data_IF_550339891680
#
_entry.id   IF_550339891680
#
_cell.length_a   1.000
_cell.length_b   1.000
_cell.length_c   1.000
_cell.angle_alpha   90.00
_cell.angle_beta   90.00
_cell.angle_gamma   90.00
#
_symmetry.space_group_name_H-M   'P 1'
#
loop_
_entity.id
_entity.type
_entity.pdbx_description
1 polymer ?
#
# COMPACT_ATOMS: atom_id res chain seq x y z
N UNK A 1 -16.55 -10.50 6.23
CA UNK A 1 -14.86 -9.98 5.17
C UNK A 1 -14.20 -10.75 4.88
N UNK A 2 -13.63 -11.25 3.83
CA UNK A 2 -12.66 -11.94 2.91
C UNK A 2 -11.42 -11.19 2.42
N UNK A 3 -10.55 -11.78 2.81
CA UNK A 3 -8.53 -11.04 2.14
C UNK A 3 -8.13 -12.73 1.56
N UNK A 4 -8.43 -12.18 -0.17
CA UNK A 4 -8.27 -13.19 -1.49
C UNK A 4 -6.56 -12.74 -2.20
N UNK A 5 -6.13 -13.57 -2.45
CA UNK A 5 -5.01 -13.17 -3.33
C UNK A 5 -5.64 -12.76 -4.83
N UNK A 6 -4.68 -11.76 -5.14
CA UNK A 6 -4.90 -10.87 -6.27
C UNK A 6 -4.33 -11.81 -7.55
N UNK A 7 -4.92 -12.36 -8.40
CA UNK A 7 -4.56 -12.75 -10.29
C UNK A 7 -5.22 -12.51 -10.82
N UNK A 8 -4.28 -12.75 -12.04
CA UNK A 8 -5.02 -12.20 -13.32
C UNK A 8 -6.73 -12.28 -13.59
N UNK A 9 -7.24 -13.04 -13.09
CA UNK A 9 -8.53 -12.97 -13.21
C UNK A 9 -9.42 -11.63 -12.83
N UNK A 10 -8.74 -11.38 -11.80
CA UNK A 10 -9.68 -11.20 -10.23
C UNK A 10 -8.88 -9.60 -10.27
N UNK A 11 -7.85 -9.00 -10.89
CA UNK A 11 -7.04 -7.71 -10.96
C UNK A 11 -7.97 -7.01 -11.61
N UNK A 12 -8.58 -6.77 -12.22
CA UNK A 12 -9.29 -5.95 -12.67
C UNK A 12 -9.97 -4.82 -11.51
N UNK A 13 -10.50 -6.09 -10.77
CA UNK A 13 -10.97 -5.12 -9.48
C UNK A 13 -10.36 -4.74 -8.24
N UNK A 14 -9.10 -5.46 -8.41
CA UNK A 14 -8.20 -4.68 -7.54
C UNK A 14 -7.81 -3.50 -8.20
N UNK A 15 -7.25 -3.58 -9.59
CA UNK A 15 -7.55 -2.02 -10.28
C UNK A 15 -8.06 -0.97 -10.03
N UNK A 16 -9.55 -1.10 -9.88
CA UNK A 16 -10.72 -0.39 -9.36
C UNK A 16 -10.32 0.01 -8.77
N UNK A 17 -10.51 -0.69 -7.23
CA UNK A 17 -10.09 0.00 -5.71
C UNK A 17 -8.70 0.87 -5.58
N UNK A 18 -7.64 0.51 -6.58
CA UNK A 18 -6.61 0.97 -7.04
C UNK A 18 -6.28 2.38 -7.46
N UNK A 19 -7.18 2.49 -8.60
CA UNK A 19 -7.88 3.70 -9.10
C UNK A 19 -8.11 4.36 -8.43
N UNK A 20 -9.15 3.92 -7.59
CA UNK A 20 -9.97 4.96 -7.20
C UNK A 20 -9.74 5.36 -5.78
N UNK A 21 -9.17 5.04 -4.64
CA UNK A 21 -8.74 5.47 -3.76
C UNK A 21 -7.36 6.52 -4.05
N UNK A 22 -6.42 5.49 -5.18
CA UNK A 22 -5.17 6.88 -5.57
C UNK A 22 -5.67 8.02 -5.68
N UNK A 23 -6.79 8.36 -6.70
CA UNK A 23 -7.07 9.67 -7.22
C UNK A 23 -7.28 10.59 -6.61
N UNK A 24 -8.77 9.50 -5.19
CA UNK A 24 -8.68 10.51 -4.14
C UNK A 24 -7.71 11.37 -3.38
N UNK A 25 -6.41 10.64 -3.08
CA UNK A 25 -6.00 10.91 -2.27
C UNK A 25 -4.78 12.00 -2.73
N UNK A 26 -5.05 11.84 -4.42
CA UNK A 26 -3.73 12.59 -5.15
C UNK A 26 -4.84 13.61 -5.65
N UNK A 27 -5.63 14.17 -5.51
CA UNK A 27 -6.88 15.32 -6.19
C UNK A 27 -6.00 16.32 -5.21
N UNK A 28 -5.76 16.34 -4.12
CA UNK A 28 -5.73 17.37 -2.92
C UNK A 28 -4.41 18.43 -3.92
N UNK A 29 -3.48 17.63 -4.47
CA UNK A 29 -2.21 17.96 -4.74
C UNK A 29 -1.84 18.10 -6.42
N UNK A 30 -2.95 17.35 -7.11
CA UNK A 30 -2.44 17.06 -8.36
C UNK A 30 -3.36 17.79 -9.16
N UNK A 31 -3.30 17.77 -10.51
CA UNK A 31 -4.03 18.58 -11.41
C UNK A 31 -4.94 17.35 -12.07
N UNK A 32 -6.16 18.03 -12.01
CA UNK A 32 -7.54 16.88 -12.21
C UNK A 32 -6.97 16.02 -13.31
N UNK A 33 -6.95 16.62 -14.43
CA UNK A 33 -6.09 15.96 -15.76
C UNK A 33 -5.19 15.29 -15.89
N UNK A 34 -4.31 15.50 -14.78
CA UNK A 34 -3.30 14.53 -14.61
C UNK A 34 -4.03 13.33 -13.61
N UNK A 35 -4.55 13.47 -12.51
CA UNK A 35 -4.97 12.33 -11.56
C UNK A 35 -5.77 11.31 -12.63
N UNK A 36 -6.89 11.95 -13.46
CA UNK A 36 -7.32 11.09 -14.27
C UNK A 36 -6.59 9.89 -15.26
N UNK A 37 -5.33 10.00 -15.04
CA UNK A 37 -4.80 9.49 -16.24
C UNK A 37 -4.19 8.25 -15.25
N UNK A 38 -4.46 7.97 -14.67
CA UNK A 38 -4.54 6.67 -13.22
C UNK A 38 -6.09 5.68 -13.32
N UNK A 39 -6.60 5.84 -14.36
CA UNK A 39 -7.76 5.18 -14.24
C UNK A 39 -7.77 3.37 -13.83
N UNK A 40 -8.55 2.80 -13.93
CA UNK A 40 -8.56 1.42 -13.39
C UNK A 40 -8.12 0.54 -14.61
N UNK A 41 -8.01 0.99 -15.40
CA UNK A 41 -7.43 -0.13 -16.47
C UNK A 41 -5.72 0.02 -16.26
N UNK A 42 -5.18 1.27 -15.95
CA UNK A 42 -3.64 1.82 -16.12
C UNK A 42 -3.26 0.97 -14.60
N UNK A 43 -4.01 0.93 -13.40
CA UNK A 43 -3.80 0.50 -12.42
C UNK A 43 -3.67 -0.89 -12.20
N UNK A 44 -4.88 -1.78 -13.13
CA UNK A 44 -4.89 -2.78 -12.97
C UNK A 44 -3.49 -3.18 -13.85
N UNK A 45 -3.22 -2.81 -14.86
CA UNK A 45 -2.05 -3.21 -15.56
C UNK A 45 -0.50 -3.27 -14.51
N UNK A 46 -0.71 -1.90 -14.22
CA UNK A 46 0.70 -1.50 -12.86
C UNK A 46 0.81 -3.03 -11.63
N UNK A 47 -0.77 -3.24 -11.50
CA UNK A 47 -0.78 -4.13 -10.54
C UNK A 47 0.09 -5.73 -11.08
N UNK A 48 -0.29 -5.96 -12.10
CA UNK A 48 -0.35 -7.21 -12.69
C UNK A 48 0.83 -7.55 -13.37
N UNK A 49 1.48 -6.61 -13.88
CA UNK A 49 3.30 -5.64 -14.02
C UNK A 49 4.33 -6.25 -12.70
N UNK A 50 3.82 -5.47 -11.53
CA UNK A 50 4.17 -5.77 -10.75
C UNK A 50 4.11 -7.53 -9.79
N UNK A 51 2.79 -7.79 -10.26
CA UNK A 51 2.35 -9.66 -9.83
C UNK A 51 3.93 -10.18 -10.97
N UNK A 52 3.95 -9.72 -11.87
CA UNK A 52 4.87 -10.94 -12.92
C UNK A 52 6.30 -10.41 -12.10
N UNK A 53 7.03 -9.60 -12.08
CA UNK A 53 7.92 -9.09 -11.29
C UNK A 53 7.84 -9.50 -9.54
N UNK A 54 7.30 -10.36 -9.22
CA UNK A 54 7.06 -10.97 -7.59
C UNK A 54 6.38 -10.15 -6.97
N UNK A 55 5.69 -8.93 -7.03
CA UNK A 55 4.96 -8.80 -5.96
C UNK A 55 3.78 -9.19 -6.04
N UNK A 56 3.26 -9.57 -4.54
CA UNK A 56 2.02 -10.23 -3.75
C UNK A 56 0.52 -9.34 -3.68
N UNK A 57 -0.07 -9.63 -4.01
CA UNK A 57 -1.40 -8.48 -3.82
C UNK A 57 -2.50 -9.00 -3.27
N UNK A 58 -3.14 -8.84 -1.84
CA UNK A 58 -4.58 -8.89 -1.43
C UNK A 58 -5.41 -8.30 -1.94
N UNK A 59 -6.76 -8.29 -1.88
CA UNK A 59 -7.59 -7.81 -1.92
C UNK A 59 -9.02 -7.80 -1.00
N UNK A 60 -9.48 -7.03 -0.18
CA UNK A 60 -10.53 -6.95 0.72
C UNK A 60 -12.20 -6.87 0.14
N UNK A 61 -12.67 -8.49 0.37
CA UNK A 61 -14.32 -7.73 0.15
C UNK A 61 -15.00 -7.58 1.23
N UNK A 62 -15.93 -6.79 1.38
CA UNK A 62 -16.98 -7.31 2.37
C UNK A 62 -18.10 -6.05 2.39
N UNK A 63 -19.24 -6.66 1.55
CA UNK A 63 -18.89 -8.02 0.51
C UNK A 63 -18.55 -7.52 -0.82
N UNK A 64 -18.16 -6.56 -1.38
CA UNK A 64 -17.90 -5.76 -2.52
C UNK A 64 -16.35 -5.67 -2.05
N UNK A 65 -15.34 -5.61 -3.32
CA UNK A 65 -14.17 -4.67 -3.05
C UNK A 65 -13.77 -3.74 -2.33
N UNK A 66 -13.10 -3.79 -1.16
CA UNK A 66 -12.76 -2.76 -0.44
C UNK A 66 -11.80 -2.05 -0.48
N UNK A 67 -10.73 -2.93 -0.06
CA UNK A 67 -8.88 -2.52 -0.50
C UNK A 67 -8.29 -2.99 -1.16
N UNK A 68 -7.07 -2.97 -1.10
CA UNK A 68 -6.12 -3.98 -1.40
C UNK A 68 -4.54 -3.40 -0.53
N UNK A 69 -3.73 -4.18 -0.20
CA UNK A 69 -2.44 -4.18 -0.03
C UNK A 69 -1.32 -5.34 -1.08
N UNK A 70 -0.20 -4.47 -1.21
CA UNK A 70 0.83 -5.04 -1.76
C UNK A 70 1.93 -5.81 -0.80
N UNK A 71 2.61 -6.56 -1.13
CA UNK A 71 4.01 -7.19 -0.67
C UNK A 71 4.84 -7.66 -1.32
N UNK A 72 6.23 -6.87 -1.72
CA UNK A 72 7.31 -6.95 -2.25
C UNK A 72 8.62 -7.90 -1.63
N UNK A 73 9.04 -9.01 -1.69
CA UNK A 73 10.21 -9.09 -0.64
C UNK A 73 11.51 -9.22 -1.93
N UNK A 74 12.40 -8.11 -1.03
CA UNK A 74 13.83 -7.92 -0.95
C UNK A 74 14.72 -8.12 -0.69
N UNK A 75 15.75 -7.69 -1.10
CA UNK A 75 17.06 -7.99 -0.30
C UNK A 75 17.24 -7.02 1.10
N UNK A 76 15.74 -6.39 1.87
CA UNK A 76 15.98 -5.62 2.54
C UNK A 76 15.07 -5.76 3.15
N UNK A 77 14.35 -6.71 3.14
CA UNK A 77 13.05 -7.24 3.38
C UNK A 77 11.90 -7.09 2.73
N UNK A 78 11.24 -7.46 3.67
CA UNK A 78 9.66 -7.42 2.94
C UNK A 78 8.89 -6.01 2.59
N UNK A 79 8.79 -5.56 1.54
CA UNK A 79 8.54 -4.19 1.31
C UNK A 79 6.63 -3.97 1.00
N UNK A 80 6.11 -3.22 1.60
CA UNK A 80 4.65 -2.88 1.57
C UNK A 80 4.91 -1.77 0.71
N UNK A 81 4.28 -1.66 -0.53
CA UNK A 81 3.82 -0.33 -1.31
C UNK A 81 2.45 0.32 -1.41
N UNK A 82 1.78 -0.63 -1.71
CA UNK A 82 0.47 -0.42 -1.87
C UNK A 82 -0.39 -0.87 -0.70
N UNK A 83 -1.15 -0.08 -0.03
CA UNK A 83 -2.03 0.20 0.83
C UNK A 83 -3.50 1.17 0.93
N UNK A 84 -4.17 0.51 0.11
CA UNK A 84 -5.29 1.23 -0.15
C UNK A 84 -6.86 0.42 0.06
N UNK A 85 -8.07 1.37 0.93
CA UNK A 85 -9.12 1.23 1.41
C UNK A 85 -9.87 2.51 0.47
N UNK A 86 -10.64 2.40 -0.42
CA UNK A 86 -12.19 2.89 -0.69
C UNK A 86 -12.47 3.61 0.41
N UNK A 87 -12.26 5.24 -0.14
CA UNK A 87 -12.54 6.36 0.94
C UNK A 87 -13.64 6.61 2.09
N UNK A 88 -14.82 5.91 1.27
CA UNK A 88 -15.99 5.91 1.37
C UNK A 88 -16.37 5.01 2.41
N UNK A 89 -15.25 4.01 2.59
CA UNK A 89 -15.15 2.79 3.42
C UNK A 89 -13.74 2.87 4.60
N UNK A 90 -13.28 4.17 4.38
CA UNK A 90 -11.89 4.16 5.38
C UNK A 90 -13.15 4.17 6.31
N UNK A 91 -12.08 4.07 7.96
CA UNK A 91 -12.62 4.26 9.67
C UNK A 91 -13.14 2.85 10.01
N UNK A 92 -13.24 1.74 8.62
CA UNK A 92 -13.44 0.57 9.34
C UNK A 92 -12.67 -0.65 9.79
N UNK A 93 -11.59 -0.14 10.07
CA UNK A 93 -10.82 -1.41 10.34
C UNK A 93 -10.02 -2.14 8.69
N UNK A 94 -10.51 -1.62 7.74
CA UNK A 94 -10.03 -2.98 7.07
C UNK A 94 -8.44 -2.47 6.14
N UNK A 95 -7.86 -1.32 6.39
CA UNK A 95 -6.54 -1.14 6.00
C UNK A 95 -5.72 -2.18 7.25
N UNK A 96 -6.45 -2.07 8.46
CA UNK A 96 -5.76 -3.09 9.53
C UNK A 96 -5.58 -4.28 9.62
N UNK A 97 -6.61 -4.69 9.09
CA UNK A 97 -6.80 -6.13 8.53
C UNK A 97 -5.97 -6.70 7.39
N UNK A 98 -5.46 -5.77 6.36
CA UNK A 98 -4.98 -5.96 5.36
C UNK A 98 -3.46 -5.64 5.41
N UNK A 99 -2.86 -4.66 6.66
CA UNK A 99 -1.62 -4.81 6.86
C UNK A 99 -1.14 -6.06 7.46
N UNK A 100 -2.48 -6.59 8.48
CA UNK A 100 -2.17 -7.82 9.46
C UNK A 100 -1.67 -8.76 8.18
N UNK A 101 -2.58 -9.57 7.27
CA UNK A 101 -2.54 -10.21 6.57
C UNK A 101 -1.35 -10.39 5.66
N UNK A 102 -1.21 -9.27 5.27
CA UNK A 102 0.86 -9.06 4.57
C UNK A 102 1.44 -9.55 5.54
N UNK A 103 1.58 -8.82 6.96
CA UNK A 103 2.57 -8.95 7.71
C UNK A 103 2.60 -10.54 8.08
N UNK A 104 1.72 -11.51 7.71
CA UNK A 104 1.56 -12.69 8.15
C UNK A 104 2.42 -13.57 7.03
N UNK A 105 2.19 -13.38 5.84
CA UNK A 105 2.95 -13.81 4.79
C UNK A 105 4.75 -13.02 4.30
N UNK A 106 4.52 -12.07 4.90
CA UNK A 106 6.25 -11.39 5.18
C UNK A 106 7.47 -12.50 5.54
N UNK A 107 8.72 -12.84 4.70
CA UNK A 107 9.34 -13.51 4.67
C UNK A 107 10.52 -12.77 5.53
N UNK A 108 10.60 -11.45 5.59
CA UNK A 108 11.86 -10.79 6.35
C UNK A 108 10.96 -9.68 7.42
N UNK A 109 12.09 -8.96 7.26
CA UNK A 109 11.70 -7.67 8.44
C UNK A 109 10.60 -6.58 7.17
N UNK A 110 9.52 -6.20 7.81
CA UNK A 110 8.58 -5.63 7.20
C UNK A 110 8.75 -3.59 7.10
N UNK A 111 9.02 -3.33 5.96
CA UNK A 111 9.08 -2.35 5.97
C UNK A 111 8.09 -1.44 4.35
N UNK A 112 8.39 0.02 4.86
CA UNK A 112 7.80 0.98 3.55
C UNK A 112 8.68 2.11 3.14
N UNK A 113 8.32 2.80 2.49
CA UNK A 113 8.16 4.49 2.24
C UNK A 113 7.12 4.78 1.77
N UNK A 114 7.22 6.57 2.98
CA UNK A 114 6.17 7.41 3.17
C UNK A 114 6.64 8.69 2.82
N UNK A 115 5.85 9.51 2.30
CA UNK A 115 6.31 10.53 2.27
C UNK A 115 5.91 11.58 3.18
N UNK A 116 7.45 12.80 3.46
CA UNK A 116 7.60 13.25 4.54
C UNK A 116 6.73 14.13 5.05
N UNK A 117 6.06 14.94 4.14
CA UNK A 117 4.86 15.68 4.42
C UNK A 117 3.23 14.66 4.96
N UNK A 118 3.35 13.60 4.89
CA UNK A 118 2.33 12.61 5.08
C UNK A 118 2.00 12.37 6.31
N UNK A 119 1.77 13.20 7.22
CA UNK A 119 1.33 12.73 9.06
C UNK A 119 0.45 11.87 9.03
N UNK A 120 -0.54 11.85 8.44
CA UNK A 120 -1.55 10.98 8.77
C UNK A 120 -0.95 9.47 8.41
N UNK A 121 -0.11 9.25 7.47
CA UNK A 121 -0.20 8.45 7.71
C UNK A 121 1.26 7.75 8.43
N UNK A 122 2.15 8.61 8.66
CA UNK A 122 2.67 8.71 9.62
C UNK A 122 2.76 8.09 11.27
N UNK A 123 1.51 8.83 11.10
CA UNK A 123 0.69 8.48 12.60
C UNK A 123 0.01 7.19 13.40
N UNK A 124 -0.23 6.95 11.44
CA UNK A 124 -1.31 5.63 11.64
C UNK A 124 -0.53 4.50 11.56
N UNK A 125 0.78 4.44 11.01
CA UNK A 125 1.61 3.04 11.00
C UNK A 125 2.41 3.71 12.34
N UNK A 126 2.82 4.33 13.03
CA UNK A 126 3.27 4.72 14.50
C UNK A 126 2.28 3.33 15.18
N UNK A 127 1.08 3.77 15.43
CA UNK A 127 -0.06 3.07 16.44
C UNK A 127 0.19 1.85 16.04
N UNK A 128 0.38 1.48 14.61
CA UNK A 128 0.42 0.08 14.60
C UNK A 128 2.08 -0.63 14.22
N UNK A 129 2.89 0.07 15.38
CA UNK A 129 4.10 -0.58 15.62
C UNK A 129 5.71 -0.53 14.85
N UNK A 130 4.90 0.29 13.73
CA UNK A 130 6.07 1.27 12.79
C UNK A 130 6.88 2.14 13.22
N UNK A 131 7.86 2.46 13.47
CA UNK A 131 8.78 3.19 13.88
C UNK A 131 10.01 4.06 12.23
N UNK A 132 10.20 5.12 12.05
CA UNK A 132 10.87 6.03 11.30
C UNK A 132 12.70 5.42 11.63
N UNK A 133 13.23 4.76 10.63
CA UNK A 133 14.41 4.17 10.19
C UNK A 133 15.73 5.04 10.72
N UNK A 134 15.10 6.00 9.86
CA UNK A 134 16.35 7.30 9.43
C UNK A 134 16.81 7.20 8.41
N UNK A 135 16.44 6.27 7.37
CA UNK A 135 16.51 6.37 6.43
C UNK A 135 15.45 7.14 5.62
N UNK A 136 15.73 7.80 4.19
CA UNK A 136 15.39 8.99 3.26
C UNK A 136 15.80 8.29 2.16
N UNK A 137 14.85 9.11 1.21
CA UNK A 137 14.96 9.10 -0.62
C UNK A 137 14.81 10.40 -0.58
N UNK A 138 15.67 11.46 -1.24
CA UNK A 138 15.50 12.64 -2.09
C UNK A 138 14.32 12.48 -3.09
N UNK A 139 13.24 12.84 -3.27
CA UNK A 139 12.44 13.35 -5.01
C UNK A 139 12.32 14.74 -5.37
N UNK A 140 11.68 15.41 -4.97
CA UNK A 140 12.36 16.93 -5.49
C UNK A 140 11.91 17.88 -4.34
N UNK A 141 12.33 18.60 -4.29
CA UNK A 141 12.81 19.84 -3.73
C UNK A 141 12.98 19.43 -2.13
N UNK A 142 11.95 20.14 -1.16
CA UNK A 142 11.65 19.39 0.01
C UNK A 142 11.32 18.22 0.26
N UNK A 143 10.87 17.77 -0.89
CA UNK A 143 9.85 16.29 -0.97
C UNK A 143 10.19 15.15 -0.70
N UNK A 144 10.74 14.29 0.24
CA UNK A 144 11.18 13.29 0.53
C UNK A 144 10.36 12.25 0.85
N UNK A 145 11.11 10.88 1.00
CA UNK A 145 10.32 9.32 1.17
C UNK A 145 11.01 9.07 2.15
N UNK A 146 10.56 9.13 3.71
CA UNK A 146 10.87 8.24 4.94
C UNK A 146 10.81 6.98 4.86
N UNK A 147 11.97 6.30 5.32
CA UNK A 147 11.47 4.72 5.66
C UNK A 147 10.79 4.57 7.13
N UNK A 148 9.78 3.15 7.37
CA UNK A 148 9.24 3.18 8.22
C UNK A 148 9.50 1.66 8.43
N UNK A 149 10.24 0.97 9.46
CA UNK A 149 10.32 -0.33 9.67
C UNK A 149 9.08 -0.97 11.00
N UNK A 150 8.79 -1.95 10.78
CA UNK A 150 8.18 -3.05 12.05
C UNK A 150 8.98 -2.84 13.04
N UNK A 151 8.40 -2.47 14.36
CA UNK A 151 9.55 -3.12 15.53
C UNK A 151 9.23 -4.13 15.70
N UNK A 152 10.09 -4.75 16.53
CA UNK A 152 10.62 -6.17 16.70
C UNK A 152 11.02 -7.10 15.49
N UNK A 153 10.94 -6.71 14.44
CA UNK A 153 11.25 -7.71 13.59
C UNK A 153 13.12 -8.42 13.46
N UNK A 154 13.61 -7.37 14.73
CA UNK A 154 15.16 -7.22 14.82
C UNK A 154 15.46 -8.14 15.87
N UNK A 155 13.93 -8.61 16.65
CA UNK A 155 13.77 -9.77 17.47
C UNK A 155 14.41 -11.32 17.21
N UNK A 156 13.57 -11.43 16.18
CA UNK A 156 13.01 -12.71 15.81
C UNK A 156 14.20 -13.27 15.11
N UNK A 157 15.67 -12.45 14.76
CA UNK A 157 16.61 -12.74 14.02
C UNK A 157 17.47 -13.57 14.92
#
# INVERSE_FOLDING_TARGET
>A
MRIIPVTEENAPLAGAVHSASWQASHRHFCPEEFVLRFDARRQTEYLLEGMRSGKQVWLLFDPEPAGLISLTETGEGSLIEDLYVLPQLEGRGYGGALLKAAIVQARGPVYMWILNNNTKALGYYQKRGFELSGQEKPLSGSLRELEMRRKGDELCT
#
